data_IF_252457293728
#
_entry.id   IF_252457293728
#
_cell.length_a   1.000
_cell.length_b   1.000
_cell.length_c   1.000
_cell.angle_alpha   90.00
_cell.angle_beta   90.00
_cell.angle_gamma   90.00
#
_symmetry.space_group_name_H-M   'P 1'
#
loop_
_entity.id
_entity.type
_entity.pdbx_description
1 polymer ?
#
# COMPACT_ATOMS: atom_id res chain seq x y z
N UNK A 1 -19.90 2.97 -17.80
CA UNK A 1 -20.04 3.83 -16.80
C UNK A 1 -19.17 3.65 -15.26
N UNK A 2 -18.32 4.28 -15.35
CA UNK A 2 -17.13 3.87 -13.92
C UNK A 2 -17.91 3.70 -12.56
N UNK A 3 -17.54 2.18 -11.77
CA UNK A 3 -17.73 2.28 -10.70
C UNK A 3 -16.87 2.78 -9.65
N UNK A 4 -17.59 3.05 -8.70
CA UNK A 4 -16.83 3.14 -7.27
C UNK A 4 -17.04 2.58 -6.59
N UNK A 5 -15.94 2.22 -5.46
CA UNK A 5 -16.56 1.20 -3.95
C UNK A 5 -16.56 2.73 -2.78
N UNK A 6 -17.23 2.53 -2.32
CA UNK A 6 -17.65 3.20 -0.79
C UNK A 6 -15.98 3.22 -0.19
N UNK A 7 -15.79 4.44 0.53
CA UNK A 7 -14.58 4.53 0.78
C UNK A 7 -14.20 3.47 2.04
N UNK A 8 -13.23 2.65 1.47
CA UNK A 8 -12.86 1.59 2.42
C UNK A 8 -11.48 2.24 3.75
N UNK A 9 -11.75 1.71 4.43
CA UNK A 9 -10.67 2.43 5.87
C UNK A 9 -9.68 1.07 5.91
N UNK A 10 -8.37 1.33 6.27
CA UNK A 10 -7.17 0.52 6.06
C UNK A 10 -6.18 1.37 6.77
N UNK A 11 -5.97 0.09 7.88
CA UNK A 11 -4.70 0.51 8.80
C UNK A 11 -3.33 -0.40 7.98
N UNK A 12 -2.34 0.12 8.44
CA UNK A 12 -1.39 -0.99 7.59
C UNK A 12 -0.06 -0.54 8.46
N UNK A 13 0.54 -1.38 8.74
CA UNK A 13 1.40 -1.37 9.87
C UNK A 13 2.75 -2.39 9.77
N UNK A 14 3.52 -1.94 9.64
CA UNK A 14 5.19 -2.55 9.36
C UNK A 14 5.72 -2.44 11.08
N UNK A 15 6.06 -3.82 11.61
CA UNK A 15 7.20 -4.16 12.64
C UNK A 15 8.71 -4.27 12.28
N UNK A 16 8.84 -3.49 13.13
CA UNK A 16 10.32 -3.91 13.05
C UNK A 16 10.95 -4.84 13.64
N UNK A 17 12.19 -5.80 12.64
CA UNK A 17 12.66 -6.72 13.20
C UNK A 17 14.05 -6.43 13.40
N UNK A 18 15.16 -7.24 13.82
CA UNK A 18 16.89 -7.46 14.35
C UNK A 18 17.27 -7.96 13.12
N UNK A 19 18.07 -7.63 11.57
CA UNK A 19 18.63 -8.79 11.10
C UNK A 19 19.14 -9.48 11.68
N UNK A 20 19.32 -10.51 11.46
CA UNK A 20 20.09 -11.71 12.30
C UNK A 20 21.56 -11.36 11.81
N UNK A 21 22.25 -11.22 10.67
CA UNK A 21 23.55 -10.97 10.28
C UNK A 21 24.28 -9.87 10.41
N UNK A 22 23.26 -8.93 10.71
CA UNK A 22 23.87 -7.57 10.86
C UNK A 22 24.15 -6.69 12.14
N UNK A 23 22.61 -7.55 12.92
CA UNK A 23 21.92 -6.74 14.39
C UNK A 23 21.28 -5.52 13.93
N UNK A 24 21.15 -5.19 12.91
CA UNK A 24 20.21 -4.02 12.73
C UNK A 24 18.98 -3.53 12.57
N UNK A 25 18.88 -2.78 13.23
CA UNK A 25 16.80 -2.75 13.37
C UNK A 25 16.77 -2.35 12.32
N UNK A 26 15.47 -3.32 11.32
CA UNK A 26 15.05 -2.47 10.34
C UNK A 26 13.69 -2.68 10.66
N UNK A 27 13.05 -2.08 8.79
CA UNK A 27 11.45 -2.29 8.66
C UNK A 27 11.12 -3.77 8.29
N UNK A 28 10.02 -4.39 8.63
CA UNK A 28 9.67 -5.32 7.77
C UNK A 28 9.44 -5.26 6.01
N UNK A 29 9.71 -5.99 5.67
CA UNK A 29 9.31 -5.81 4.65
C UNK A 29 7.80 -6.43 4.18
N UNK A 30 7.29 -7.06 5.36
CA UNK A 30 5.69 -7.76 4.93
C UNK A 30 4.94 -6.52 6.61
N UNK A 31 3.97 -6.12 5.09
CA UNK A 31 3.24 -5.06 6.22
C UNK A 31 1.86 -5.96 6.61
N UNK A 32 1.45 -6.22 7.76
CA UNK A 32 0.19 -6.10 7.99
C UNK A 32 -0.88 -5.03 7.91
N UNK A 33 -1.78 -5.22 7.33
CA UNK A 33 -2.95 -5.05 6.52
C UNK A 33 -4.48 -5.26 7.72
N UNK A 34 -5.00 -4.02 8.04
CA UNK A 34 -6.26 -4.16 9.04
C UNK A 34 -7.89 -3.63 8.26
N UNK A 35 -8.33 -3.82 7.79
CA UNK A 35 -9.26 -3.76 6.81
C UNK A 35 -11.04 -3.22 7.82
N UNK A 36 -11.34 -2.41 7.30
CA UNK A 36 -12.67 -1.56 7.90
C UNK A 36 -12.72 -1.45 9.43
N UNK A 37 -13.44 0.00 9.61
CA UNK A 37 -13.07 0.96 10.27
C UNK A 37 -13.72 0.48 11.08
N UNK A 38 -14.44 -0.84 11.83
CA UNK A 38 -14.83 -1.44 13.00
C UNK A 38 -13.54 -2.15 13.51
N UNK A 39 -13.25 -2.96 12.35
CA UNK A 39 -11.70 -3.90 13.08
C UNK A 39 -10.64 -3.10 13.23
N UNK A 40 -10.65 -1.88 12.80
CA UNK A 40 -9.60 -0.88 13.41
C UNK A 40 -9.61 -0.12 14.52
N UNK A 41 -10.68 0.20 14.72
CA UNK A 41 -11.26 0.64 16.11
C UNK A 41 -10.79 -0.31 17.49
N UNK A 42 -11.28 -1.67 17.00
CA UNK A 42 -11.35 -3.09 18.03
C UNK A 42 -9.78 -3.12 18.18
N UNK A 43 -8.88 -2.78 17.11
CA UNK A 43 -7.46 -3.07 17.07
C UNK A 43 -6.58 -2.32 17.79
N UNK A 44 -6.69 -0.60 17.48
CA UNK A 44 -6.47 0.34 18.67
C UNK A 44 -7.13 0.23 20.24
N UNK A 45 -7.76 -0.34 20.12
CA UNK A 45 -8.38 -0.76 21.90
C UNK A 45 -7.88 -2.21 22.31
N UNK A 46 -7.32 -3.14 21.63
CA UNK A 46 -6.63 -4.13 22.17
C UNK A 46 -5.29 -4.26 21.69
N UNK A 47 -4.87 -3.73 20.73
CA UNK A 47 -3.10 -3.76 20.42
C UNK A 47 -2.61 -5.58 20.26
N UNK A 48 -3.84 -6.02 19.85
CA UNK A 48 -3.26 -7.65 18.94
C UNK A 48 -4.20 -7.75 18.11
N UNK A 49 -2.99 -7.75 17.13
CA UNK A 49 -3.70 -8.80 15.88
C UNK A 49 -4.36 -10.15 15.83
N UNK A 50 -3.65 -10.71 16.87
CA UNK A 50 -3.98 -12.46 17.00
C UNK A 50 -5.68 -12.47 17.46
N UNK A 51 -6.14 -11.38 18.59
CA UNK A 51 -7.57 -11.49 19.17
C UNK A 51 -8.27 -10.71 17.67
N UNK A 52 -7.80 -10.02 17.22
CA UNK A 52 -8.47 -9.83 15.56
C UNK A 52 -8.98 -10.84 14.65
N UNK A 53 -7.78 -11.35 14.43
CA UNK A 53 -8.22 -12.42 13.52
C UNK A 53 -8.85 -13.61 14.29
N UNK A 54 -8.72 -14.12 15.69
CA UNK A 54 -9.74 -14.79 16.48
C UNK A 54 -11.41 -14.69 16.23
N UNK A 55 -11.68 -13.47 16.40
CA UNK A 55 -12.86 -12.77 16.08
C UNK A 55 -13.45 -13.31 15.04
N UNK A 56 -12.83 -12.94 13.82
CA UNK A 56 -13.35 -12.87 12.25
C UNK A 56 -12.42 -14.25 11.90
N UNK A 57 -12.99 -15.49 12.56
CA UNK A 57 -12.37 -16.84 11.44
C UNK A 57 -12.50 -16.75 10.36
N UNK A 58 -13.87 -16.50 9.71
CA UNK A 58 -14.24 -17.01 8.67
C UNK A 58 -14.00 -15.44 7.50
N UNK A 59 -13.24 -14.04 7.94
CA UNK A 59 -13.71 -13.27 7.11
C UNK A 59 -12.23 -12.76 6.72
N UNK A 60 -11.92 -12.26 5.86
CA UNK A 60 -10.04 -11.98 5.82
C UNK A 60 -9.92 -10.43 6.52
N UNK A 61 -9.80 -9.94 7.15
CA UNK A 61 -9.96 -8.91 7.71
C UNK A 61 -8.71 -8.05 8.27
N UNK A 62 -7.57 -9.13 8.25
CA UNK A 62 -5.95 -9.13 8.63
C UNK A 62 -5.31 -9.85 7.38
N UNK A 63 -4.58 -9.20 7.04
CA UNK A 63 -3.80 -9.37 5.29
C UNK A 63 -2.35 -9.37 5.93
N UNK A 64 -1.72 -10.30 5.15
CA UNK A 64 -0.16 -9.97 5.50
C UNK A 64 0.59 -9.91 3.96
N UNK A 65 1.36 -8.87 3.89
CA UNK A 65 1.35 -8.32 2.25
C UNK A 65 2.91 -8.25 2.22
N UNK A 66 4.05 -8.83 1.74
CA UNK A 66 5.22 -8.65 1.09
C UNK A 66 4.92 -7.80 -0.38
N UNK A 67 6.01 -6.70 -0.10
CA UNK A 67 5.99 -5.80 -1.69
C UNK A 67 7.03 -6.18 -2.32
N UNK A 68 7.10 -6.76 -3.48
CA UNK A 68 8.74 -6.99 -3.79
C UNK A 68 9.10 -6.18 -5.20
N UNK A 69 10.31 -5.43 -5.41
CA UNK A 69 10.35 -4.98 -6.69
C UNK A 69 10.09 -6.14 -7.97
N UNK A 70 9.79 -5.50 -8.90
CA UNK A 70 10.27 -6.83 -9.96
C UNK A 70 11.87 -6.85 -10.60
N UNK A 71 11.98 -7.58 -10.81
CA UNK A 71 13.46 -8.15 -11.26
C UNK A 71 13.55 -7.96 -12.91
N UNK A 72 14.84 -7.08 -13.58
CA UNK A 72 15.21 -7.47 -15.14
C UNK A 72 15.55 -8.83 -15.24
N UNK A 73 15.76 -8.75 -16.48
CA UNK A 73 16.90 -10.16 -17.05
C UNK A 73 17.57 -10.56 -16.50
N UNK A 74 18.43 -10.02 -15.59
CA UNK A 74 20.01 -10.12 -15.02
C UNK A 74 19.43 -10.57 -13.72
N UNK A 75 18.32 -10.35 -12.73
CA UNK A 75 18.25 -11.22 -11.60
C UNK A 75 17.73 -9.19 -11.22
N UNK A 76 18.27 -8.17 -11.29
CA UNK A 76 18.51 -6.73 -10.94
C UNK A 76 17.21 -6.04 -10.23
N UNK A 77 17.13 -5.34 -9.50
CA UNK A 77 15.36 -4.87 -9.08
C UNK A 77 15.53 -4.01 -10.33
N UNK A 78 14.09 -3.84 -10.30
CA UNK A 78 13.76 -2.65 -11.51
C UNK A 78 13.35 -1.48 -9.82
N UNK A 79 14.37 -0.55 -10.19
CA UNK A 79 13.80 0.72 -9.03
C UNK A 79 12.90 1.73 -9.70
N UNK A 80 11.68 2.31 -8.60
CA UNK A 80 11.13 3.16 -9.42
C UNK A 80 11.75 4.34 -10.29
N UNK A 81 10.89 5.20 -11.31
CA UNK A 81 11.38 6.30 -11.53
C UNK A 81 10.48 6.92 -10.95
N UNK A 82 11.37 8.87 -10.47
CA UNK A 82 10.63 9.45 -10.12
C UNK A 82 10.43 10.54 -10.80
N UNK A 83 9.62 11.47 -10.92
CA UNK A 83 9.21 12.28 -11.52
C UNK A 83 8.86 13.83 -10.45
N UNK A 84 10.01 14.48 -10.05
CA UNK A 84 9.71 15.79 -9.21
C UNK A 84 8.77 16.96 -9.41
N UNK A 85 9.04 17.44 -10.47
CA UNK A 85 7.73 18.43 -11.36
C UNK A 85 6.89 18.07 -11.18
N UNK A 86 6.19 16.46 -11.06
CA UNK A 86 4.59 16.65 -11.11
C UNK A 86 4.51 15.57 -9.72
N UNK A 87 5.47 14.99 -9.05
CA UNK A 87 5.57 14.82 -8.18
C UNK A 87 4.88 12.83 -8.08
N UNK A 88 5.13 12.51 -9.18
CA UNK A 88 5.15 11.54 -9.54
C UNK A 88 5.92 10.31 -9.42
N UNK A 89 5.72 9.10 -9.13
CA UNK A 89 6.23 8.04 -9.36
C UNK A 89 6.14 6.40 -9.87
N UNK A 90 6.23 5.98 -10.54
CA UNK A 90 5.88 4.82 -11.33
C UNK A 90 6.89 3.73 -10.71
N UNK A 91 6.56 2.55 -10.13
CA UNK A 91 6.62 1.33 -9.88
C UNK A 91 6.21 0.16 -10.45
N UNK A 92 7.05 -0.64 -10.49
CA UNK A 92 6.72 -1.90 -10.98
C UNK A 92 7.64 -3.15 -9.74
N UNK A 93 5.78 -3.36 -9.27
CA UNK A 93 5.89 -4.18 -8.15
C UNK A 93 5.62 -5.52 -7.89
N UNK A 94 5.66 -6.36 -7.33
CA UNK A 94 4.60 -7.82 -7.20
C UNK A 94 4.41 -7.47 -5.77
N UNK A 95 2.95 -7.61 -5.53
CA UNK A 95 2.50 -7.80 -4.01
C UNK A 95 2.09 -9.13 -3.88
N UNK A 96 2.52 -9.84 -2.79
CA UNK A 96 2.39 -11.34 -2.65
C UNK A 96 1.45 -11.33 -1.36
N UNK A 97 0.18 -12.10 -0.99
CA UNK A 97 0.10 -11.88 0.09
C UNK A 97 0.43 -13.55 0.95
N UNK A 98 0.73 -13.06 1.58
CA UNK A 98 1.49 -14.13 2.86
C UNK A 98 0.42 -14.65 3.82
N UNK A 99 0.43 -16.41 3.81
CA UNK A 99 -0.82 -16.97 4.56
C UNK A 99 -0.85 -16.20 5.82
N UNK A 100 -1.98 -16.49 6.78
CA UNK A 100 -2.02 -15.95 7.67
C UNK A 100 -2.01 -17.21 8.95
N UNK A 101 -1.45 -18.20 8.04
CA UNK A 101 -0.74 -19.75 8.96
C UNK A 101 0.48 -20.06 8.79
N UNK A 102 1.00 -18.79 8.22
CA UNK A 102 2.09 -19.43 7.24
C UNK A 102 2.81 -18.89 8.74
N UNK A 103 4.30 -19.90 8.63
CA UNK A 103 5.71 -19.20 10.10
C UNK A 103 5.62 -17.97 9.70
N UNK A 104 5.92 -17.04 8.98
CA UNK A 104 6.17 -15.61 9.02
C UNK A 104 5.13 -15.01 9.54
N UNK A 105 3.92 -14.92 9.33
CA UNK A 105 2.77 -14.53 10.32
C UNK A 105 2.58 -14.87 11.81
N UNK A 106 3.02 -16.08 11.50
CA UNK A 106 3.54 -16.58 13.32
C UNK A 106 3.81 -15.65 13.86
N UNK A 107 5.20 -15.54 13.70
CA UNK A 107 6.92 -14.75 13.79
C UNK A 107 5.92 -13.63 13.99
N UNK A 108 5.03 -12.95 13.56
CA UNK A 108 4.93 -11.42 13.40
C UNK A 108 4.19 -11.28 14.20
N UNK A 109 3.29 -12.29 14.67
CA UNK A 109 1.85 -12.14 15.70
C UNK A 109 2.34 -12.61 17.15
N UNK A 110 3.29 -13.44 17.22
CA UNK A 110 4.45 -14.01 18.66
C UNK A 110 4.97 -12.40 19.03
N UNK A 111 5.59 -12.16 18.17
CA UNK A 111 6.46 -10.39 18.41
C UNK A 111 5.45 -9.22 18.58
N UNK A 112 4.05 -9.62 18.60
CA UNK A 112 3.56 -8.01 18.26
C UNK A 112 3.31 -7.21 18.95
N UNK A 113 3.48 -8.06 20.63
CA UNK A 113 3.73 -6.85 21.43
C UNK A 113 5.12 -6.21 21.98
N UNK A 114 5.98 -6.90 21.08
CA UNK A 114 7.22 -6.74 21.70
C UNK A 114 7.95 -5.86 20.67
N UNK A 115 7.84 -5.60 19.63
CA UNK A 115 7.97 -4.70 18.52
C UNK A 115 7.26 -3.77 18.34
N UNK A 116 8.62 -2.74 17.82
CA UNK A 116 7.88 -1.23 17.93
C UNK A 116 7.30 -1.31 15.85
N UNK A 117 6.32 -0.39 15.96
CA UNK A 117 6.01 -0.65 14.97
C UNK A 117 5.67 1.03 13.78
N UNK A 118 5.63 1.40 12.56
CA UNK A 118 5.66 2.16 11.94
C UNK A 118 3.58 2.13 11.65
N UNK A 119 3.29 3.11 11.60
CA UNK A 119 1.63 3.03 11.51
C UNK A 119 0.97 3.79 10.25
N UNK A 120 0.40 3.47 9.13
CA UNK A 120 -0.29 4.26 8.25
C UNK A 120 -1.86 3.86 8.13
N UNK A 121 -2.36 5.09 8.22
CA UNK A 121 -4.18 4.77 8.37
C UNK A 121 -4.37 5.16 6.72
N UNK A 122 -5.29 5.01 6.43
CA UNK A 122 -5.73 5.22 4.79
C UNK A 122 -7.26 5.46 4.95
N UNK A 123 -7.49 6.03 4.57
CA UNK A 123 -9.38 6.06 3.64
C UNK A 123 -9.41 5.98 2.51
N UNK A 124 -9.62 5.44 1.53
CA UNK A 124 -9.82 5.42 0.06
C UNK A 124 -11.07 4.74 -0.89
N UNK A 125 -10.97 5.72 -1.85
CA UNK A 125 -12.39 4.98 -2.58
C UNK A 125 -11.34 4.89 -3.70
N UNK A 126 -12.15 3.65 -4.80
CA UNK A 126 -11.40 2.95 -6.07
C UNK A 126 -12.61 2.94 -6.83
N UNK A 127 -11.68 3.62 -8.24
CA UNK A 127 -12.70 3.83 -9.05
C UNK A 127 -12.15 2.36 -10.08
N UNK A 128 -12.76 2.01 -11.17
CA UNK A 128 -12.44 0.58 -11.85
C UNK A 128 -13.79 1.16 -12.91
N UNK A 129 -13.32 0.74 -14.19
CA UNK A 129 -13.76 1.39 -15.99
C UNK A 129 -13.45 -0.06 -16.40
N UNK A 130 -14.70 -0.72 -17.00
CA UNK A 130 -14.45 -2.03 -17.49
C UNK A 130 -13.31 -2.11 -19.03
N UNK A 131 -13.38 -0.99 -19.50
CA UNK A 131 -12.98 -0.06 -20.55
C UNK A 131 -11.03 -0.23 -20.21
N UNK A 132 -11.18 -0.24 -19.08
CA UNK A 132 -9.13 -0.14 -18.75
C UNK A 132 -8.72 -0.79 -17.77
N UNK A 133 -7.83 -1.60 -18.42
CA UNK A 133 -7.65 -2.56 -17.17
C UNK A 133 -6.32 -2.07 -16.20
N UNK A 134 -6.68 -1.10 -15.46
CA UNK A 134 -6.57 0.06 -14.75
C UNK A 134 -8.01 0.48 -13.64
N UNK A 135 -7.09 0.43 -12.01
CA UNK A 135 -7.87 0.76 -11.01
C UNK A 135 -7.51 2.27 -10.61
N UNK A 136 -7.78 3.13 -10.08
CA UNK A 136 -7.44 4.36 -9.85
C UNK A 136 -8.11 4.60 -8.44
N UNK A 137 -6.85 4.99 -7.15
CA UNK A 137 -7.60 4.65 -5.85
C UNK A 137 -7.18 6.42 -5.55
N UNK A 138 -8.41 7.08 -4.99
CA UNK A 138 -8.10 8.16 -3.90
C UNK A 138 -7.92 7.48 -2.61
N UNK A 139 -6.83 8.55 -1.90
CA UNK A 139 -6.63 8.32 -0.89
C UNK A 139 -6.17 9.48 -0.16
N UNK A 140 -6.89 9.96 1.17
CA UNK A 140 -6.40 10.40 2.27
C UNK A 140 -5.59 9.28 3.37
N UNK A 141 -4.34 9.88 3.42
CA UNK A 141 -4.01 8.77 4.91
C UNK A 141 -2.76 9.99 5.83
N UNK A 142 -2.62 9.11 6.58
CA UNK A 142 -1.82 9.61 7.84
C UNK A 142 -1.21 8.74 8.33
N UNK A 143 0.24 8.91 8.46
CA UNK A 143 1.46 8.10 8.78
C UNK A 143 2.05 8.69 9.85
N UNK A 144 2.83 7.78 10.26
CA UNK A 144 3.82 7.84 11.73
C UNK A 144 4.85 9.00 11.28
N UNK A 145 5.13 10.17 11.92
CA UNK A 145 5.77 11.07 11.03
C UNK A 145 7.60 10.31 11.23
N UNK A 146 8.38 11.29 10.40
CA UNK A 146 9.24 10.88 10.02
C UNK A 146 10.34 11.78 10.68
N UNK A 147 11.58 10.60 11.36
CA UNK A 147 12.30 11.69 12.17
C UNK A 147 13.69 12.22 11.42
N UNK A 148 14.79 12.67 12.03
CA UNK A 148 15.52 13.41 11.35
C UNK A 148 16.42 12.52 10.59
N UNK A 149 16.28 11.50 10.87
CA UNK A 149 17.40 10.14 9.95
C UNK A 149 16.58 9.95 9.04
N UNK A 150 15.10 10.19 8.70
CA UNK A 150 14.29 10.55 7.21
C UNK A 150 13.86 9.19 7.72
N UNK A 151 13.88 8.18 8.99
CA UNK A 151 13.22 6.40 9.18
C UNK A 151 11.72 7.06 10.20
N UNK A 152 11.01 6.41 9.95
CA UNK A 152 9.28 6.72 10.65
C UNK A 152 9.84 6.37 11.87
N UNK A 153 9.31 7.24 12.96
CA UNK A 153 9.21 7.37 14.12
C UNK A 153 8.41 5.97 14.47
N UNK A 154 8.88 4.76 14.91
CA UNK A 154 8.38 3.89 15.56
C UNK A 154 7.48 3.93 16.82
N UNK A 155 6.34 3.48 17.32
CA UNK A 155 5.87 3.38 18.61
C UNK A 155 5.13 1.47 18.42
N UNK A 156 4.82 1.65 20.01
CA UNK A 156 4.57 -0.27 20.30
C UNK A 156 3.00 0.03 19.91
N UNK A 157 1.87 1.19 20.43
CA UNK A 157 0.94 0.74 19.57
C UNK A 157 0.45 1.67 19.17
N UNK A 158 -0.70 1.79 18.29
CA UNK A 158 -1.59 3.32 17.42
C UNK A 158 -1.73 4.52 18.32
N UNK A 159 -1.47 4.54 19.56
CA UNK A 159 -2.23 5.51 19.90
C UNK A 159 -0.95 6.01 20.86
N UNK A 160 0.33 5.68 21.22
CA UNK A 160 1.56 6.09 20.83
C UNK A 160 1.97 6.88 19.88
N UNK A 161 2.18 6.38 18.51
CA UNK A 161 1.82 6.61 17.42
C UNK A 161 1.51 7.73 17.08
N UNK A 162 0.96 8.69 17.80
CA UNK A 162 -0.01 9.60 17.42
C UNK A 162 -0.34 10.34 15.61
N UNK A 163 -0.43 8.82 14.63
CA UNK A 163 -0.74 9.27 13.37
C UNK A 163 -1.82 10.25 13.27
N UNK A 164 -3.01 10.18 14.24
CA UNK A 164 -4.10 10.94 13.77
C UNK A 164 -4.17 12.55 13.65
N UNK A 165 -2.95 13.23 14.50
CA UNK A 165 -2.71 14.39 14.89
C UNK A 165 -1.30 14.94 13.48
N UNK A 166 -1.15 13.82 12.72
CA UNK A 166 -0.31 14.35 11.88
C UNK A 166 -1.26 15.02 10.59
N UNK A 167 -0.41 15.47 9.27
CA UNK A 167 -1.13 16.04 8.49
C UNK A 167 -1.58 15.18 7.90
N UNK A 168 -2.76 15.00 6.77
CA UNK A 168 -2.87 14.27 5.95
C UNK A 168 -2.17 14.76 4.55
N UNK A 169 -2.05 13.32 4.01
CA UNK A 169 -1.66 13.75 3.08
C UNK A 169 -2.59 13.04 1.82
N UNK A 170 -3.01 13.45 0.65
CA UNK A 170 -3.86 13.44 -0.16
C UNK A 170 -3.30 12.19 -1.65
N UNK A 171 -3.33 11.15 -1.91
CA UNK A 171 -2.68 10.63 -2.80
C UNK A 171 -3.69 9.63 -3.64
N UNK A 172 -3.11 9.51 -5.24
CA UNK A 172 -3.48 9.43 -6.32
C UNK A 172 -2.63 7.93 -7.05
N UNK A 173 -3.84 6.96 -6.83
CA UNK A 173 -2.52 5.51 -7.67
C UNK A 173 -3.32 5.17 -8.59
N UNK A 174 -2.35 4.86 -9.52
CA UNK A 174 -3.02 4.07 -10.75
C UNK A 174 -2.20 2.59 -11.06
N UNK A 175 -2.94 2.01 -10.68
CA UNK A 175 -2.58 0.37 -10.44
C UNK A 175 -3.22 -0.36 -11.88
N UNK A 176 -2.43 -1.57 -12.24
CA UNK A 176 -2.84 -2.21 -13.46
C UNK A 176 -2.92 -3.40 -13.22
N UNK A 177 -4.53 -3.69 -13.55
CA UNK A 177 -4.94 -4.92 -13.09
C UNK A 177 -4.64 -6.66 -13.59
N UNK A 178 -3.62 -7.28 -12.74
CA UNK A 178 -2.76 -8.30 -13.14
C UNK A 178 -3.65 -9.32 -13.69
N UNK A 179 -5.19 -9.40 -13.58
CA UNK A 179 -5.89 -10.46 -13.83
C UNK A 179 -6.65 -9.68 -15.33
N UNK A 180 -6.48 -8.87 -15.84
CA UNK A 180 -6.68 -8.51 -17.07
C UNK A 180 -5.77 -8.37 -18.27
N UNK A 181 -4.50 -7.86 -17.73
CA UNK A 181 -3.62 -7.89 -18.89
C UNK A 181 -2.59 -9.34 -18.39
N UNK A 182 -2.35 -9.47 -20.01
CA UNK A 182 -0.99 -10.67 -20.05
C UNK A 182 -1.53 -11.26 -21.20
N UNK A 183 -0.04 -12.20 -21.85
CA UNK A 183 -0.77 -13.08 -22.16
C UNK A 183 -1.88 -14.33 -22.17
N UNK A 184 -2.99 -14.45 -23.29
CA UNK A 184 -4.52 -14.79 -23.54
C UNK A 184 -5.90 -13.87 -22.58
N UNK A 185 -4.80 -12.87 -22.43
CA UNK A 185 -6.15 -11.68 -21.41
C UNK A 185 -6.76 -10.99 -22.17
N UNK A 186 -7.78 -10.35 -21.77
CA UNK A 186 -8.50 -9.26 -22.82
C UNK A 186 -7.28 -8.13 -23.43
N UNK A 187 -6.18 -7.55 -22.43
CA UNK A 187 -5.69 -6.48 -22.83
C UNK A 187 -3.58 -7.53 -22.56
N UNK A 188 -4.00 -7.98 -23.95
CA UNK A 188 -2.58 -8.24 -24.27
C UNK A 188 -1.52 -8.24 -25.31
N UNK A 189 -1.88 -6.51 -25.34
CA UNK A 189 -1.08 -5.69 -26.51
C UNK A 189 -0.41 -4.49 -25.32
N UNK A 190 0.85 -4.57 -25.41
CA UNK A 190 1.86 -3.80 -24.64
C UNK A 190 1.65 -2.48 -24.68
N UNK A 191 1.80 -2.12 -25.86
CA UNK A 191 1.18 -0.75 -26.31
C UNK A 191 0.32 -0.35 -26.57
N UNK A 192 -0.84 -1.04 -26.23
CA UNK A 192 -2.17 -0.45 -25.71
C UNK A 192 -2.36 -0.18 -24.52
N UNK A 193 -1.80 -1.05 -23.71
CA UNK A 193 -1.26 -0.23 -22.20
C UNK A 193 -0.87 0.58 -22.05
N UNK A 194 0.15 0.97 -22.63
CA UNK A 194 0.99 1.70 -22.57
C UNK A 194 0.25 3.55 -22.52
N UNK A 195 -0.27 2.97 -24.01
CA UNK A 195 -1.68 4.59 -24.48
C UNK A 195 -2.59 4.34 -23.14
N UNK A 196 -2.84 3.17 -22.85
CA UNK A 196 -3.96 3.40 -21.34
C UNK A 196 -3.14 4.28 -20.17
N UNK A 197 -2.69 3.99 -19.71
CA UNK A 197 -1.68 4.36 -19.16
C UNK A 197 -1.13 5.67 -18.99
N UNK A 198 -0.50 6.32 -20.23
CA UNK A 198 -0.49 7.71 -20.14
C UNK A 198 -1.76 8.82 -20.55
N UNK A 199 -2.80 8.00 -20.91
CA UNK A 199 -4.17 8.55 -21.31
C UNK A 199 -4.61 8.88 -19.42
N UNK A 200 -4.47 8.13 -18.84
CA UNK A 200 -4.39 8.11 -17.30
C UNK A 200 -3.97 8.75 -16.59
N UNK A 201 -2.59 9.26 -16.35
CA UNK A 201 -1.50 10.28 -16.14
C UNK A 201 -2.24 11.43 -16.49
N UNK A 202 -2.44 11.86 -17.56
CA UNK A 202 -2.45 12.65 -18.36
C UNK A 202 -4.06 13.41 -17.73
N UNK A 203 -4.98 12.45 -17.51
CA UNK A 203 -6.04 12.95 -17.10
C UNK A 203 -5.69 13.41 -15.28
N UNK A 204 -5.48 12.65 -14.65
CA UNK A 204 -4.72 12.85 -13.26
C UNK A 204 -4.38 14.27 -13.14
N UNK A 205 -3.12 14.27 -13.95
CA UNK A 205 -2.36 15.29 -13.89
C UNK A 205 -2.93 16.82 -14.40
N UNK A 206 -4.05 16.81 -15.98
CA UNK A 206 -4.95 17.66 -16.11
C UNK A 206 -5.81 18.14 -14.73
N UNK A 207 -6.61 17.16 -14.41
CA UNK A 207 -7.84 17.49 -13.18
C UNK A 207 -6.76 18.01 -11.82
N UNK A 208 -5.68 17.74 -11.13
CA UNK A 208 -4.82 18.82 -10.44
C UNK A 208 -4.40 19.52 -10.82
N UNK A 209 -4.17 20.08 -12.12
CA UNK A 209 -3.21 21.44 -13.01
C UNK A 209 -4.57 22.83 -13.19
N UNK A 210 -5.83 21.97 -12.91
CA UNK A 210 -6.71 22.92 -13.24
C UNK A 210 -6.90 23.32 -14.79
N UNK A 211 -6.12 22.63 -15.69
CA UNK A 211 -6.04 22.56 -17.04
C UNK A 211 -6.05 21.05 -18.04
N UNK A 212 -6.28 21.51 -19.44
CA UNK A 212 -7.07 20.36 -20.31
C UNK A 212 -5.55 20.04 -21.03
N UNK A 213 -4.51 20.37 -20.84
CA UNK A 213 -3.07 20.29 -20.91
C UNK A 213 -1.96 19.87 -20.26
N UNK A 214 -1.27 19.13 -19.76
CA UNK A 214 -0.77 18.51 -18.82
C UNK A 214 0.73 19.30 -19.70
N UNK A 215 1.18 20.01 -19.28
CA UNK A 215 2.52 20.86 -19.79
C UNK A 215 3.36 19.51 -20.11
N UNK A 216 3.73 19.12 -21.44
CA UNK A 216 4.27 18.25 -22.26
C UNK A 216 5.66 18.68 -22.25
N UNK A 217 6.69 18.25 -21.62
CA UNK A 217 8.21 18.85 -22.05
C UNK A 217 8.48 18.15 -23.08
#
# INVERSE_FOLDING_TARGET
TCTNELGTHILKIQNEFEDPKTGEIKLSNIRTEINGISNIQEYCRLNSIQKIIEKNPYKTVVNFVSKIYAKDSSNRPIYPIKNNDFNLKISYQTEIQVQNNSKIANKIIEKWSDSKKSFRYMNRITFTHPEFPVKVDLSVTKSSSIGEDYKPILAYNFEDSNILNNPEIYEIEIEVLNDQVGPNKVFNDADKLERILKKCITHVLSGLQGTNYPITY
#
